data_IF_439514007592
#
_entry.id   IF_439514007592
#
_cell.length_a   1.000
_cell.length_b   1.000
_cell.length_c   1.000
_cell.angle_alpha   90.00
_cell.angle_beta   90.00
_cell.angle_gamma   90.00
#
_symmetry.space_group_name_H-M   'P 1'
#
loop_
_entity.id
_entity.type
_entity.pdbx_description
1 polymer ?
#
# COMPACT_ATOMS: atom_id res chain seq x y z
N UNK A 1 -2.09 -10.50 2.41
CA UNK A 1 -1.27 -11.07 1.74
C UNK A 1 -0.89 -12.32 2.37
N UNK A 2 -0.58 -13.38 1.76
CA UNK A 2 -0.23 -15.16 2.40
C UNK A 2 1.43 -14.77 2.86
N UNK A 3 1.07 -14.44 4.49
CA UNK A 3 2.42 -14.71 5.07
C UNK A 3 3.29 -16.28 4.84
N UNK A 4 4.39 -15.30 4.07
CA UNK A 4 5.16 -16.76 3.10
C UNK A 4 6.47 -17.52 4.70
N UNK A 5 6.73 -18.56 4.70
CA UNK A 5 7.22 -18.93 5.43
C UNK A 5 8.96 -17.84 5.18
N UNK A 6 9.11 -17.76 6.48
CA UNK A 6 11.00 -17.33 6.32
C UNK A 6 11.98 -18.45 6.15
N UNK A 7 11.78 -19.87 6.45
CA UNK A 7 12.55 -20.70 6.87
C UNK A 7 13.59 -20.58 6.12
N UNK A 8 14.91 -20.16 6.92
CA UNK A 8 16.11 -20.48 6.62
C UNK A 8 16.57 -19.36 6.23
N UNK A 9 15.44 -18.22 5.99
CA UNK A 9 16.35 -16.96 5.57
C UNK A 9 16.49 -15.78 6.77
N UNK A 10 17.66 -15.34 7.14
CA UNK A 10 17.87 -14.04 7.71
C UNK A 10 18.04 -15.05 9.20
N UNK A 11 18.15 -16.22 9.45
CA UNK A 11 18.70 -17.04 10.62
C UNK A 11 17.59 -18.15 10.69
N UNK A 12 16.95 -18.40 11.48
CA UNK A 12 16.29 -19.16 11.62
C UNK A 12 14.97 -18.43 11.83
N UNK A 13 13.71 -19.24 11.47
CA UNK A 13 12.68 -18.26 11.49
C UNK A 13 12.19 -16.91 11.12
N UNK A 14 13.88 -15.92 10.98
CA UNK A 14 13.88 -14.54 10.69
C UNK A 14 13.79 -13.68 11.71
N UNK A 15 14.37 -14.24 12.76
CA UNK A 15 14.54 -13.61 14.32
C UNK A 15 15.74 -12.40 14.02
N UNK A 16 16.71 -12.41 13.33
CA UNK A 16 17.63 -11.34 13.16
C UNK A 16 17.32 -10.22 12.03
N UNK A 17 15.56 -10.37 11.48
CA UNK A 17 15.70 -9.60 10.34
C UNK A 17 14.83 -8.73 10.64
N UNK A 18 14.61 -7.24 10.25
CA UNK A 18 13.94 -6.03 11.07
C UNK A 18 12.41 -6.51 10.32
N UNK A 19 10.99 -6.14 10.79
CA UNK A 19 9.86 -6.32 10.34
C UNK A 19 9.52 -5.61 9.07
N UNK A 20 10.44 -4.41 8.30
CA UNK A 20 10.73 -3.96 7.32
C UNK A 20 11.24 -4.92 6.30
N UNK A 21 12.23 -5.80 6.32
CA UNK A 21 13.14 -6.78 6.18
C UNK A 21 12.16 -8.02 5.60
N UNK A 22 11.42 -8.26 6.78
CA UNK A 22 10.64 -9.27 6.32
C UNK A 22 9.24 -9.27 5.34
N UNK A 23 9.03 -7.86 5.57
CA UNK A 23 7.94 -7.67 4.54
C UNK A 23 8.64 -7.62 3.19
N UNK A 24 9.90 -7.03 3.14
CA UNK A 24 10.04 -7.06 1.99
C UNK A 24 10.69 -8.17 1.29
N UNK A 25 11.21 -9.22 1.83
CA UNK A 25 11.16 -10.38 1.67
C UNK A 25 9.76 -10.75 1.27
N UNK A 26 8.96 -10.84 1.89
CA UNK A 26 7.83 -11.52 1.34
C UNK A 26 6.96 -11.29 -0.02
N UNK A 27 7.32 -9.48 -0.02
CA UNK A 27 6.96 -9.00 -1.26
C UNK A 27 7.85 -9.74 -2.63
N UNK A 28 8.70 -10.03 -2.37
CA UNK A 28 9.74 -10.57 -3.61
C UNK A 28 9.51 -12.00 -3.56
N UNK A 29 8.98 -12.79 -2.95
CA UNK A 29 8.87 -13.73 -2.82
C UNK A 29 7.29 -14.25 -3.55
N UNK A 30 6.65 -13.24 -3.68
CA UNK A 30 5.20 -13.24 -3.68
C UNK A 30 5.59 -12.95 -5.36
N UNK A 31 6.64 -11.82 -6.23
CA UNK A 31 6.30 -11.66 -7.36
C UNK A 31 7.35 -12.70 -8.34
N UNK A 32 8.14 -13.27 -7.18
CA UNK A 32 9.27 -14.67 -7.95
C UNK A 32 8.22 -15.88 -8.87
N UNK A 33 6.90 -15.46 -8.06
CA UNK A 33 5.61 -16.89 -8.66
C UNK A 33 4.94 -15.76 -9.60
N UNK A 34 5.44 -14.85 -10.40
CA UNK A 34 4.62 -14.25 -11.56
C UNK A 34 3.71 -14.31 -11.16
N UNK A 35 2.89 -13.99 -10.23
CA UNK A 35 1.62 -13.16 -9.72
C UNK A 35 1.05 -12.62 -10.79
N UNK A 36 -0.09 -12.61 -11.30
CA UNK A 36 -0.45 -11.60 -12.25
C UNK A 36 -1.28 -10.37 -10.92
N UNK A 37 -1.77 -10.98 -10.01
CA UNK A 37 -2.67 -10.34 -8.71
C UNK A 37 -1.82 -10.11 -7.33
N UNK A 38 -1.56 -9.39 -7.24
CA UNK A 38 -0.60 -9.05 -5.67
C UNK A 38 -1.76 -8.50 -4.85
N UNK A 39 -2.29 -8.97 -3.73
CA UNK A 39 -2.82 -7.78 -2.11
C UNK A 39 -1.78 -7.90 -1.25
N UNK A 40 -1.64 -6.72 -1.17
CA UNK A 40 -1.09 -5.90 -0.10
C UNK A 40 -1.67 -5.54 1.15
N UNK A 41 -1.67 -6.61 2.06
CA UNK A 41 -2.55 -5.90 3.25
C UNK A 41 -1.42 -5.52 3.97
N UNK A 42 -1.56 -4.34 4.30
CA UNK A 42 -0.47 -3.51 4.77
C UNK A 42 0.88 -3.68 5.00
N UNK A 43 1.31 -4.41 3.69
CA UNK A 43 2.78 -5.19 3.75
C UNK A 43 3.96 -3.84 3.87
N UNK A 44 3.65 -2.79 3.86
CA UNK A 44 4.84 -1.91 3.85
C UNK A 44 4.90 -1.22 5.63
N UNK A 45 3.63 -1.60 6.52
CA UNK A 45 3.73 -1.28 7.90
C UNK A 45 4.56 -0.66 8.65
N UNK A 46 5.38 -2.06 8.44
CA UNK A 46 7.21 -1.99 9.71
C UNK A 46 7.64 -0.82 8.50
N UNK A 47 7.59 0.03 7.53
CA UNK A 47 8.71 0.69 6.63
C UNK A 47 8.13 2.02 7.14
N UNK A 48 9.48 2.77 7.03
CA UNK A 48 9.32 4.02 6.84
C UNK A 48 8.32 4.41 5.88
N UNK A 49 8.29 5.79 5.52
CA UNK A 49 7.36 5.90 4.51
C UNK A 49 8.49 6.77 3.13
N UNK A 50 9.84 6.84 3.05
CA UNK A 50 9.97 6.73 1.82
C UNK A 50 10.30 5.04 1.55
N UNK A 51 10.49 4.25 2.10
CA UNK A 51 10.75 2.90 1.96
C UNK A 51 9.35 2.43 1.75
N UNK A 52 8.13 2.71 2.42
CA UNK A 52 6.90 2.22 1.40
C UNK A 52 6.46 3.18 0.28
N UNK A 53 7.20 4.23 0.06
CA UNK A 53 6.85 4.79 -1.03
C UNK A 53 7.80 4.16 -2.82
N UNK A 54 9.04 3.52 -2.32
CA UNK A 54 9.77 3.22 -3.40
C UNK A 54 9.01 2.12 -3.54
N UNK A 55 8.83 1.07 -2.64
CA UNK A 55 7.98 -0.46 -2.59
C UNK A 55 7.30 -0.07 -3.40
N UNK A 56 6.17 0.59 -3.30
CA UNK A 56 5.04 0.84 -3.91
C UNK A 56 4.37 1.35 -5.14
N UNK A 57 5.82 2.26 -5.18
CA UNK A 57 5.98 2.62 -6.47
C UNK A 57 6.48 1.88 -7.65
N UNK A 58 6.93 1.02 -7.18
CA UNK A 58 7.78 0.02 -8.01
C UNK A 58 6.93 -1.19 -8.37
N UNK A 59 5.77 -1.63 -7.50
CA UNK A 59 5.00 -2.44 -7.79
C UNK A 59 3.68 -1.71 -8.59
N UNK A 60 3.58 -0.21 -8.44
CA UNK A 60 2.34 0.37 -9.34
C UNK A 60 3.13 0.17 -11.03
N UNK A 61 4.33 0.35 -10.87
CA UNK A 61 4.98 0.77 -12.76
C UNK A 61 5.17 -1.20 -13.18
N UNK A 62 5.09 -1.90 -12.37
CA UNK A 62 5.07 -3.69 -13.20
C UNK A 62 3.79 -3.34 -14.19
N UNK A 63 4.25 -3.81 -15.23
CA UNK A 63 3.06 -3.82 -16.55
C UNK A 63 2.01 -5.11 -15.98
N UNK A 64 1.00 -5.13 -16.47
CA UNK A 64 0.10 -6.03 -16.46
C UNK A 64 -0.15 -6.66 -14.84
N UNK A 65 0.70 -6.06 -13.85
CA UNK A 65 -0.16 -6.13 -12.24
C UNK A 65 -1.13 -5.62 -11.70
N UNK A 66 -2.08 -6.59 -11.37
CA UNK A 66 -3.45 -6.20 -10.93
C UNK A 66 -3.18 -5.68 -9.06
N UNK A 67 -3.05 -4.61 -9.09
CA UNK A 67 -2.57 -4.15 -7.04
C UNK A 67 -3.39 -3.96 -6.68
N UNK A 68 -3.54 -4.50 -5.23
CA UNK A 68 -4.04 -4.17 -4.18
C UNK A 68 -4.11 -4.14 -3.06
N UNK A 69 -3.76 -2.65 -2.69
CA UNK A 69 -3.06 -2.31 -1.42
C UNK A 69 -4.50 -1.52 -0.23
N UNK A 70 -4.07 -2.50 0.84
CA UNK A 70 -5.01 -1.95 2.07
C UNK A 70 -3.83 -1.47 2.80
N UNK A 71 -4.25 -0.30 3.25
CA UNK A 71 -3.38 0.47 4.27
C UNK A 71 -3.78 1.83 4.28
N UNK A 72 -3.25 2.25 5.75
CA UNK A 72 -3.52 3.23 6.57
C UNK A 72 -2.40 4.83 6.15
N UNK A 73 -1.51 3.89 5.01
CA UNK A 73 -0.30 5.01 5.01
C UNK A 73 -1.09 5.77 3.77
N UNK A 74 -1.03 7.28 3.58
CA UNK A 74 -1.60 7.71 2.39
C UNK A 74 -0.21 8.44 1.55
N UNK A 75 0.05 7.75 0.96
CA UNK A 75 1.41 8.22 0.30
C UNK A 75 1.28 9.17 -0.99
N UNK A 76 0.95 10.81 -1.27
CA UNK A 76 0.31 11.47 -1.98
C UNK A 76 0.62 11.11 -3.65
N UNK A 77 2.11 10.88 -3.54
CA UNK A 77 2.69 10.55 -4.87
C UNK A 77 2.33 9.31 -5.52
N UNK A 78 1.64 8.30 -4.67
CA UNK A 78 1.40 7.33 -5.42
C UNK A 78 -0.07 6.98 -5.51
N UNK A 79 -0.95 8.25 -4.55
CA UNK A 79 -2.21 7.84 -4.69
C UNK A 79 -3.04 8.32 -5.94
N UNK A 80 -2.17 9.01 -6.94
CA UNK A 80 -2.71 9.78 -8.07
C UNK A 80 -2.05 8.42 -8.87
N UNK A 81 -1.65 7.92 -8.71
CA UNK A 81 -1.15 6.77 -9.98
C UNK A 81 -2.11 5.21 -9.56
N UNK A 82 -3.30 5.17 -8.41
CA UNK A 82 -4.20 4.15 -8.52
C UNK A 82 -5.50 4.48 -9.14
N UNK A 83 -5.59 3.30 -10.50
CA UNK A 83 -6.73 3.76 -11.14
C UNK A 83 -8.12 4.01 -10.15
N UNK A 84 -8.36 3.05 -8.96
CA UNK A 84 -9.49 3.32 -8.21
C UNK A 84 -8.60 3.20 -6.73
N UNK A 85 -9.51 4.33 -5.78
CA UNK A 85 -9.21 4.33 -4.78
C UNK A 85 -10.45 3.56 -4.01
N UNK A 86 -10.80 3.04 -3.12
CA UNK A 86 -11.69 2.38 -2.64
C UNK A 86 -11.74 3.09 -1.22
N UNK A 87 -12.92 3.79 -0.51
CA UNK A 87 -12.57 4.22 0.95
C UNK A 87 -13.85 3.71 2.00
N UNK A 88 -13.51 2.41 3.02
CA UNK A 88 -14.40 1.99 3.39
C UNK A 88 -14.47 2.42 4.60
N UNK A 89 -15.65 2.37 5.47
CA UNK A 89 -16.34 2.77 6.71
C UNK A 89 -16.96 2.07 7.31
N UNK A 90 -16.70 1.55 8.69
CA UNK A 90 -17.65 0.66 9.46
C UNK A 90 -18.27 -0.74 8.56
N UNK A 91 -16.78 -1.09 8.01
CA UNK A 91 -17.68 -2.33 6.85
C UNK A 91 -18.18 -2.04 5.60
N UNK A 92 -18.39 -0.81 5.15
CA UNK A 92 -18.84 -0.60 3.90
C UNK A 92 -18.42 0.51 3.04
N UNK A 93 -18.71 0.23 1.67
CA UNK A 93 -18.08 0.51 0.76
C UNK A 93 -18.64 2.33 0.73
N UNK A 94 -17.67 3.08 1.37
CA UNK A 94 -18.36 4.70 1.49
C UNK A 94 -18.45 5.72 -0.24
N UNK A 95 -17.26 5.39 -0.26
CA UNK A 95 -16.73 6.03 -1.77
C UNK A 95 -16.07 5.28 -2.67
N UNK A 96 -15.69 5.39 -3.88
CA UNK A 96 -14.93 4.78 -4.73
C UNK A 96 -14.35 5.87 -5.47
N UNK A 97 -13.31 6.09 -6.81
CA UNK A 97 -12.77 6.75 -7.50
C UNK A 97 -11.46 7.27 -7.58
N UNK A 98 -10.82 8.09 -8.58
CA UNK A 98 -9.39 7.84 -8.81
C UNK A 98 -9.41 9.20 -7.43
N UNK A 99 -8.58 9.36 -7.16
CA UNK A 99 -7.60 10.66 -6.52
C UNK A 99 -8.79 12.00 -6.71
N UNK A 100 -8.24 12.28 -7.79
CA UNK A 100 -8.65 13.79 -7.80
C UNK A 100 -10.70 13.90 -7.57
N UNK A 101 -10.86 12.70 -8.25
CA UNK A 101 -12.47 12.49 -7.91
C UNK A 101 -12.90 12.58 -6.67
N UNK A 102 -12.02 11.81 -5.51
CA UNK A 102 -11.97 11.72 -4.35
C UNK A 102 -12.14 13.76 -3.75
N UNK A 103 -10.74 13.88 -4.06
CA UNK A 103 -10.73 15.20 -3.08
C UNK A 103 -12.24 16.40 -3.58
N UNK A 104 -12.13 16.02 -4.89
CA UNK A 104 -13.26 17.13 -5.35
C UNK A 104 -14.71 16.91 -4.41
N UNK A 105 -15.04 15.94 -4.43
CA UNK A 105 -16.07 15.12 -3.56
C UNK A 105 -16.22 16.00 -2.05
N UNK A 106 -14.78 16.06 -1.36
CA UNK A 106 -14.70 16.36 -0.44
C UNK A 106 -15.30 15.89 0.75
N UNK A 107 -15.90 14.64 0.35
CA UNK A 107 -15.76 13.49 1.48
C UNK A 107 -15.47 12.54 2.66
N UNK A 108 -15.83 11.50 2.41
CA UNK A 108 -14.81 10.90 3.55
C UNK A 108 -13.26 10.63 3.54
N UNK A 109 -13.22 9.96 2.57
CA UNK A 109 -11.45 10.02 1.94
C UNK A 109 -11.09 11.42 2.12
N UNK A 110 -11.75 12.44 1.64
CA UNK A 110 -10.62 13.87 1.94
C UNK A 110 -10.64 14.06 3.29
N UNK A 111 -11.91 13.93 3.74
CA UNK A 111 -11.45 14.58 5.23
C UNK A 111 -9.92 13.62 6.05
N UNK A 112 -10.29 11.97 5.98
CA UNK A 112 -8.99 11.27 5.81
C UNK A 112 -7.79 11.95 5.41
N UNK A 113 -7.70 12.57 4.49
CA UNK A 113 -6.28 12.84 3.67
C UNK A 113 -5.93 13.73 4.45
N UNK A 114 -7.57 15.02 4.71
CA UNK A 114 -6.71 15.94 5.15
C UNK A 114 -6.45 16.66 6.38
N UNK A 115 -7.14 15.24 7.05
CA UNK A 115 -6.32 14.78 8.39
C UNK A 115 -4.47 14.70 8.55
N UNK A 116 -4.43 13.73 7.91
CA UNK A 116 -3.08 13.27 7.32
C UNK A 116 -1.81 14.67 6.59
N UNK A 117 -2.52 15.39 5.91
CA UNK A 117 -1.76 16.19 5.20
C UNK A 117 -1.89 18.12 5.64
N UNK A 118 -3.22 18.21 6.53
CA UNK A 118 -3.81 19.17 6.55
C UNK A 118 -4.13 19.78 5.09
N UNK A 119 -4.72 21.34 5.63
CA UNK A 119 -5.26 21.98 4.57
C UNK A 119 -4.78 22.79 3.78
N UNK A 120 -3.53 22.58 3.97
CA UNK A 120 -2.30 23.58 2.81
C UNK A 120 -1.97 22.28 1.78
N UNK A 121 -1.86 21.33 2.02
CA UNK A 121 -1.48 20.38 0.87
C UNK A 121 -2.80 19.80 -0.35
N UNK A 122 -3.69 20.53 -0.08
CA UNK A 122 -4.61 20.66 -1.02
C UNK A 122 -4.27 20.99 -2.25
N UNK A 123 -3.94 22.40 -2.34
CA UNK A 123 -3.48 23.27 -2.74
C UNK A 123 -3.67 23.47 -4.61
#
# INVERSE_FOLDING_TARGET
MRRIGLNGSGGENGEFLSGGEKQRIAIARALIKNTKILLLDEATSALDMENSFYIENMLLEIPELTLIVITHKFILDNLKKYDCILAIQDGKLNEFGTFEELIKRKGYFYSLFSIMYGDDQRG
#
